data_IF_343439812399
#
_entry.id   IF_343439812399
#
_cell.length_a   1.000
_cell.length_b   1.000
_cell.length_c   1.000
_cell.angle_alpha   90.00
_cell.angle_beta   90.00
_cell.angle_gamma   90.00
#
_symmetry.space_group_name_H-M   'P 1'
#
loop_
_entity.id
_entity.type
_entity.pdbx_description
1 polymer ?
#
# COMPACT_ATOMS: atom_id res chain seq x y z
N UNK A 1 46.00 9.08 41.02
CA UNK A 1 46.17 7.83 39.97
C UNK A 1 46.18 8.37 38.57
N UNK A 2 47.84 7.94 37.67
CA UNK A 2 47.60 8.64 36.38
C UNK A 2 48.36 6.75 35.94
N UNK A 3 47.73 7.28 34.44
CA UNK A 3 48.72 6.21 33.42
C UNK A 3 50.05 6.48 33.13
N UNK A 4 50.47 5.36 32.46
CA UNK A 4 51.94 5.60 32.31
C UNK A 4 52.09 6.69 31.00
N UNK A 5 51.26 7.53 30.27
CA UNK A 5 51.29 8.75 30.08
C UNK A 5 51.08 10.24 30.50
N UNK A 6 51.36 9.48 32.26
CA UNK A 6 51.09 10.59 33.06
C UNK A 6 49.39 11.17 33.16
N UNK A 7 48.07 10.85 32.19
CA UNK A 7 47.24 11.32 32.60
C UNK A 7 46.55 10.62 33.94
N UNK A 8 45.50 11.77 34.49
CA UNK A 8 44.74 11.33 35.22
C UNK A 8 43.83 10.51 35.42
N UNK A 9 43.62 9.26 36.24
CA UNK A 9 42.30 8.27 35.71
C UNK A 9 41.47 9.11 36.84
N UNK A 10 41.76 9.90 37.94
CA UNK A 10 40.64 9.86 38.66
C UNK A 10 39.31 10.67 37.88
N UNK A 11 38.37 9.54 38.61
CA UNK A 11 36.70 10.09 38.56
C UNK A 11 36.08 9.27 37.09
N UNK A 12 37.20 8.46 36.26
CA UNK A 12 36.87 7.25 35.21
C UNK A 12 36.50 6.27 35.87
N UNK A 13 35.82 5.61 35.21
CA UNK A 13 34.65 4.30 35.54
C UNK A 13 35.94 3.75 34.56
N UNK A 14 36.19 2.41 35.08
CA UNK A 14 37.41 1.75 33.93
C UNK A 14 37.09 -0.01 34.14
N UNK A 15 37.34 -0.62 33.11
CA UNK A 15 37.48 -1.76 32.98
C UNK A 15 38.07 -2.54 33.61
N UNK A 16 38.27 -3.56 34.54
CA UNK A 16 39.77 -4.30 35.12
C UNK A 16 39.17 -6.22 35.36
N UNK A 17 40.39 -6.65 35.00
CA UNK A 17 40.31 -8.11 34.97
C UNK A 17 41.39 -8.05 36.38
N UNK A 18 40.70 -9.26 37.54
CA UNK A 18 41.57 -9.56 38.47
C UNK A 18 41.90 -11.03 38.06
N UNK A 19 43.09 -11.31 38.60
CA UNK A 19 43.45 -13.16 38.09
C UNK A 19 43.66 -13.32 37.13
N UNK A 20 43.65 -12.70 35.81
CA UNK A 20 44.06 -13.24 34.41
C UNK A 20 44.42 -14.50 34.00
N UNK A 21 43.87 -15.35 33.67
CA UNK A 21 44.59 -16.53 33.21
C UNK A 21 43.94 -17.66 34.11
N UNK A 22 43.53 -17.26 35.27
CA UNK A 22 43.28 -17.99 36.30
C UNK A 22 41.58 -18.28 36.73
N UNK A 23 41.17 -19.81 37.24
CA UNK A 23 39.50 -20.25 37.29
C UNK A 23 39.29 -19.23 38.71
N UNK A 24 39.87 -18.26 38.86
CA UNK A 24 39.14 -16.82 39.55
C UNK A 24 39.10 -15.60 39.09
N UNK A 25 39.25 -16.01 37.96
CA UNK A 25 39.08 -14.80 36.64
C UNK A 25 38.11 -14.02 37.12
N UNK A 26 37.74 -12.60 37.16
CA UNK A 26 37.00 -11.70 37.28
C UNK A 26 37.16 -10.69 36.86
N UNK A 27 36.06 -10.17 35.56
CA UNK A 27 35.56 -8.90 34.80
C UNK A 27 34.88 -8.16 36.31
N UNK A 28 35.50 -6.90 36.21
CA UNK A 28 34.85 -6.02 37.25
C UNK A 28 34.93 -4.23 36.69
N UNK A 29 33.80 -3.36 36.76
CA UNK A 29 34.19 -2.41 36.36
C UNK A 29 33.69 -1.05 37.71
N UNK A 30 34.38 0.09 37.79
CA UNK A 30 34.11 0.33 39.00
C UNK A 30 34.80 2.07 38.70
N UNK A 31 34.54 3.38 39.42
CA UNK A 31 35.15 4.47 38.96
C UNK A 31 36.12 4.51 39.92
N UNK A 32 37.81 5.21 39.52
CA UNK A 32 38.73 5.25 39.92
C UNK A 32 38.59 6.59 40.81
N UNK A 33 38.81 6.44 42.32
CA UNK A 33 38.94 7.31 43.50
C UNK A 33 40.42 7.76 43.65
N UNK A 34 40.94 8.37 42.96
CA UNK A 34 42.54 9.10 43.02
C UNK A 34 43.23 9.33 45.01
N UNK A 35 42.02 10.18 45.58
CA UNK A 35 42.27 10.40 47.12
C UNK A 35 42.11 9.07 47.88
N UNK A 36 41.41 8.41 48.13
CA UNK A 36 41.03 7.02 48.89
C UNK A 36 42.16 6.29 48.36
N UNK A 37 42.46 5.74 46.85
CA UNK A 37 43.30 4.86 46.49
C UNK A 37 42.45 3.96 45.71
N UNK A 38 41.25 3.78 45.85
CA UNK A 38 40.43 2.95 45.46
C UNK A 38 39.54 2.97 44.19
N UNK A 39 38.73 1.73 43.52
CA UNK A 39 37.80 1.58 43.24
C UNK A 39 36.07 2.22 43.88
N UNK A 40 35.34 2.96 43.80
CA UNK A 40 34.38 3.02 43.83
C UNK A 40 33.30 2.95 42.86
N UNK A 41 31.94 2.89 43.60
CA UNK A 41 30.54 2.42 42.18
C UNK A 41 31.06 0.93 41.38
N UNK A 42 31.78 -0.10 42.14
CA UNK A 42 32.43 -1.02 41.51
C UNK A 42 30.86 -2.28 41.31
N UNK A 43 30.93 -2.45 39.92
CA UNK A 43 30.20 -3.93 39.48
C UNK A 43 30.90 -4.74 39.00
N UNK A 44 30.41 -6.10 39.41
CA UNK A 44 31.80 -7.15 39.62
C UNK A 44 30.60 -8.54 38.88
N UNK A 45 31.49 -9.08 38.86
CA UNK A 45 31.25 -10.71 38.29
C UNK A 45 30.30 -10.39 36.87
N UNK A 46 30.90 -9.48 35.87
CA UNK A 46 30.50 -9.29 34.74
C UNK A 46 30.92 -10.45 34.09
N UNK A 47 29.86 -10.53 33.50
CA UNK A 47 30.00 -11.91 32.56
C UNK A 47 30.76 -11.78 30.73
N UNK A 48 31.21 -12.66 30.33
CA UNK A 48 31.84 -12.23 29.42
C UNK A 48 31.02 -12.48 27.84
N UNK A 49 30.04 -13.38 28.01
CA UNK A 49 29.03 -13.54 27.45
C UNK A 49 28.08 -12.21 26.78
N UNK A 50 27.92 -11.94 27.72
CA UNK A 50 26.61 -10.83 27.86
C UNK A 50 26.17 -9.69 28.78
N UNK A 51 27.60 -9.38 29.36
CA UNK A 51 27.86 -8.14 30.06
C UNK A 51 27.03 -8.05 31.27
N UNK A 52 25.98 -8.98 31.67
CA UNK A 52 25.47 -8.95 32.71
C UNK A 52 26.24 -8.49 33.99
N UNK A 53 25.46 -8.06 35.11
CA UNK A 53 26.02 -8.42 36.40
C UNK A 53 25.20 -9.22 37.15
N UNK A 54 26.19 -10.41 37.17
CA UNK A 54 25.43 -11.58 38.04
C UNK A 54 25.61 -11.36 39.72
N UNK A 55 24.77 -11.05 40.29
CA UNK A 55 24.62 -10.86 41.68
C UNK A 55 25.34 -12.16 42.94
N UNK A 56 26.07 -12.77 42.18
CA UNK A 56 26.96 -14.11 42.87
C UNK A 56 28.06 -12.98 44.28
N UNK A 57 28.32 -14.14 44.95
CA UNK A 57 28.99 -13.19 45.85
C UNK A 57 30.56 -13.81 45.12
N UNK A 58 31.04 -12.32 44.56
CA UNK A 58 31.95 -12.63 43.85
C UNK A 58 33.69 -12.97 43.72
N UNK A 59 34.25 -13.93 43.39
CA UNK A 59 35.26 -14.79 43.92
C UNK A 59 36.28 -13.93 45.06
N UNK A 60 36.77 -14.56 46.10
CA UNK A 60 37.39 -14.65 47.26
C UNK A 60 38.68 -14.10 46.90
N UNK A 61 38.78 -12.49 46.45
CA UNK A 61 39.88 -12.27 45.88
C UNK A 61 41.29 -12.54 46.84
N UNK A 62 42.17 -12.48 46.39
CA UNK A 62 43.47 -12.73 47.25
C UNK A 62 44.26 -11.40 47.37
N UNK A 63 45.29 -11.05 48.28
CA UNK A 63 45.98 -10.50 48.56
C UNK A 63 46.78 -10.58 47.17
N UNK A 64 47.48 -9.23 46.79
CA UNK A 64 48.28 -9.45 45.29
C UNK A 64 47.98 -9.91 44.34
N UNK A 65 46.47 -10.14 43.96
CA UNK A 65 46.10 -10.90 42.53
C UNK A 65 46.06 -9.61 41.59
N UNK A 66 46.70 -10.56 40.49
CA UNK A 66 46.80 -9.03 38.95
C UNK A 66 45.95 -8.52 38.59
N UNK A 67 46.05 -7.66 38.31
CA UNK A 67 45.15 -6.50 38.20
C UNK A 67 45.39 -5.82 36.83
N UNK A 68 44.89 -6.49 35.77
CA UNK A 68 44.96 -5.59 34.99
C UNK A 68 43.89 -4.57 33.92
N UNK A 69 43.77 -3.41 33.77
CA UNK A 69 43.14 -2.62 33.14
C UNK A 69 42.83 -3.39 31.56
N UNK A 70 41.22 -3.44 31.59
CA UNK A 70 40.82 -3.86 29.82
C UNK A 70 40.04 -3.15 29.57
N UNK A 71 39.80 -3.03 28.27
CA UNK A 71 38.59 -2.22 27.19
C UNK A 71 37.10 -3.34 27.24
N UNK A 72 37.71 -4.56 27.38
CA UNK A 72 36.48 -5.29 27.35
C UNK A 72 35.48 -5.54 28.02
N UNK A 73 35.06 -5.05 29.50
CA UNK A 73 33.35 -4.33 29.75
C UNK A 73 32.97 -3.41 28.68
N UNK A 74 33.81 -2.28 27.81
CA UNK A 74 33.25 -1.34 26.85
C UNK A 74 33.03 -1.52 25.76
N UNK A 75 33.52 -2.49 25.31
CA UNK A 75 33.40 -3.80 24.07
C UNK A 75 32.15 -4.15 24.23
N UNK A 76 31.93 -5.07 25.15
CA UNK A 76 30.62 -5.83 25.69
C UNK A 76 29.42 -4.98 25.54
N UNK A 77 29.37 -3.69 26.08
CA UNK A 77 28.55 -2.66 26.33
C UNK A 77 27.80 -2.04 25.08
N UNK A 78 28.82 -1.67 24.45
CA UNK A 78 28.99 -1.35 23.18
C UNK A 78 27.99 -2.75 21.99
N UNK A 79 28.49 -3.78 22.19
CA UNK A 79 28.02 -5.06 21.38
C UNK A 79 26.59 -5.26 21.90
N UNK A 80 25.98 -4.83 23.13
CA UNK A 80 24.52 -5.36 23.46
C UNK A 80 23.91 -3.93 23.07
N UNK A 81 24.21 -2.78 22.88
CA UNK A 81 23.48 -1.68 22.32
C UNK A 81 23.69 -2.06 20.55
N UNK A 82 24.18 -2.16 20.51
CA UNK A 82 24.75 -2.76 18.77
C UNK A 82 23.44 -3.68 18.45
N UNK A 83 23.08 -5.00 19.25
CA UNK A 83 22.22 -5.84 19.27
C UNK A 83 20.62 -5.43 19.64
N UNK A 84 20.84 -4.56 20.20
CA UNK A 84 19.38 -3.99 20.72
C UNK A 84 19.10 -4.65 21.71
N UNK A 85 19.91 -5.29 22.61
CA UNK A 85 19.55 -5.96 24.02
C UNK A 85 19.34 -4.75 24.82
N UNK A 86 20.29 -3.55 25.16
CA UNK A 86 19.91 -2.38 25.66
C UNK A 86 19.99 -0.71 25.26
N UNK A 87 19.29 -0.35 26.16
CA UNK A 87 19.43 1.11 25.20
C UNK A 87 20.40 2.04 25.07
N UNK A 88 20.91 2.56 24.01
CA UNK A 88 22.28 3.43 23.97
C UNK A 88 22.24 4.16 25.36
N UNK A 89 22.42 4.67 26.49
CA UNK A 89 22.20 5.48 27.50
C UNK A 89 23.11 6.80 27.20
N UNK A 90 23.89 6.86 26.26
CA UNK A 90 23.90 7.95 25.88
C UNK A 90 24.00 8.47 23.99
N UNK A 91 23.12 8.84 23.80
CA UNK A 91 22.62 9.27 21.75
C UNK A 91 24.18 8.66 21.22
N UNK A 92 24.10 7.57 20.81
CA UNK A 92 25.21 7.81 19.44
C UNK A 92 24.90 8.34 18.21
N UNK A 93 25.61 9.95 18.99
CA UNK A 93 25.07 10.49 17.85
C UNK A 93 26.43 9.97 16.46
N UNK A 94 25.30 9.65 15.83
CA UNK A 94 25.86 9.58 14.04
C UNK A 94 26.15 11.17 13.89
N UNK A 95 27.59 11.53 13.24
CA UNK A 95 27.97 12.71 13.05
C UNK A 95 26.42 13.30 11.67
N UNK A 96 26.67 14.35 12.14
CA UNK A 96 25.21 15.17 11.04
C UNK A 96 25.52 14.80 9.52
N UNK A 97 26.70 14.70 9.21
CA UNK A 97 26.64 14.37 7.44
C UNK A 97 27.18 13.00 7.51
N UNK A 98 26.98 12.14 6.92
CA UNK A 98 27.54 10.73 6.63
C UNK A 98 27.40 10.88 5.08
N UNK A 99 28.26 10.75 3.64
CA UNK A 99 27.97 10.47 2.33
C UNK A 99 27.97 8.74 2.87
N UNK A 100 26.81 8.16 2.10
CA UNK A 100 26.63 6.56 2.14
C UNK A 100 27.57 5.64 0.56
N UNK A 101 28.57 5.64 0.91
CA UNK A 101 29.17 5.24 -0.29
C UNK A 101 29.16 3.81 -0.27
N UNK A 102 28.81 3.17 0.31
CA UNK A 102 28.71 1.60 0.47
C UNK A 102 27.95 1.03 1.33
N UNK A 103 27.63 -0.40 0.62
CA UNK A 103 26.37 -1.25 0.94
C UNK A 103 26.39 -1.61 2.44
N UNK A 104 27.46 -1.05 3.59
CA UNK A 104 27.70 -1.81 4.83
C UNK A 104 27.98 -0.46 5.94
N UNK A 105 27.34 0.73 5.39
CA UNK A 105 27.63 1.61 6.01
C UNK A 105 25.83 1.72 6.61
N UNK A 106 25.88 2.27 8.37
CA UNK A 106 24.59 2.06 8.88
C UNK A 106 24.25 3.76 8.23
N UNK A 107 22.70 3.36 8.03
CA UNK A 107 22.07 4.57 8.27
C UNK A 107 21.15 4.70 9.01
N UNK A 108 21.07 6.22 9.70
CA UNK A 108 19.65 6.65 10.41
C UNK A 108 18.52 6.15 9.90
N UNK A 109 17.27 6.37 10.45
CA UNK A 109 16.14 6.43 10.58
C UNK A 109 15.61 7.37 9.42
N UNK A 110 16.10 8.40 10.14
CA UNK A 110 15.56 9.75 8.81
C UNK A 110 16.65 9.74 7.84
N UNK A 111 17.99 9.14 7.28
CA UNK A 111 17.97 8.87 6.07
C UNK A 111 17.60 7.69 5.61
N UNK A 112 16.97 6.93 6.27
CA UNK A 112 16.00 5.63 5.54
C UNK A 112 15.09 5.90 5.29
N UNK A 113 14.52 6.75 6.13
CA UNK A 113 12.85 7.50 5.70
C UNK A 113 12.85 8.25 4.58
N UNK A 114 13.95 9.22 4.81
CA UNK A 114 14.12 10.02 3.12
C UNK A 114 14.75 8.78 1.92
N UNK A 115 15.36 8.35 2.18
CA UNK A 115 15.95 7.20 0.96
C UNK A 115 13.85 6.65 0.47
N UNK A 116 13.80 6.27 0.83
CA UNK A 116 12.38 5.74 1.39
C UNK A 116 11.20 6.54 0.32
N UNK A 117 11.25 7.54 0.62
CA UNK A 117 10.44 8.46 0.43
C UNK A 117 10.99 8.64 -1.13
N UNK A 118 12.30 9.42 -1.40
CA UNK A 118 12.74 9.69 -2.29
C UNK A 118 13.31 8.86 -3.44
N UNK A 119 13.75 7.85 -3.15
CA UNK A 119 14.08 6.63 -4.14
C UNK A 119 13.28 5.22 -4.47
N UNK A 120 12.19 5.24 -3.87
CA UNK A 120 11.43 3.92 -3.81
C UNK A 120 9.98 4.84 -3.71
N UNK A 121 9.92 5.33 -3.14
CA UNK A 121 8.42 6.64 -3.97
C UNK A 121 7.81 6.96 -5.17
N UNK A 122 6.81 7.02 -5.63
CA UNK A 122 6.15 8.42 -6.37
C UNK A 122 6.51 9.50 -5.48
N UNK A 123 7.75 9.89 -5.87
CA UNK A 123 7.42 11.60 -5.54
C UNK A 123 7.01 12.65 -6.20
N UNK A 124 6.04 12.65 -7.32
CA UNK A 124 5.39 13.07 -8.14
C UNK A 124 4.17 13.50 -7.50
N UNK A 125 4.03 14.95 -7.13
CA UNK A 125 2.93 15.13 -6.43
C UNK A 125 2.59 14.64 -4.96
N UNK A 126 3.93 14.72 -4.43
CA UNK A 126 3.85 13.86 -2.99
C UNK A 126 3.98 15.29 -2.06
N UNK A 127 2.90 15.28 -1.17
CA UNK A 127 2.51 16.17 -0.19
C UNK A 127 3.61 16.18 0.94
N UNK A 128 4.11 16.67 1.60
CA UNK A 128 4.84 16.65 2.93
C UNK A 128 4.87 17.39 3.61
N UNK A 129 5.27 17.45 4.98
CA UNK A 129 4.93 18.28 5.98
C UNK A 129 6.56 18.77 5.94
N UNK A 130 6.26 20.75 5.50
CA UNK A 130 7.57 20.97 6.18
C UNK A 130 7.87 21.90 7.28
N UNK A 131 6.83 22.18 8.09
CA UNK A 131 6.97 22.01 9.82
C UNK A 131 5.58 23.09 10.05
N UNK A 132 5.51 22.92 11.14
CA UNK A 132 3.65 23.58 11.85
C UNK A 132 2.80 23.48 11.07
N UNK A 133 2.35 24.07 10.40
CA UNK A 133 1.21 23.93 9.20
C UNK A 133 1.49 24.58 7.77
N UNK A 134 2.76 23.97 7.47
CA UNK A 134 2.77 23.82 6.36
C UNK A 134 3.78 23.12 5.57
N UNK A 135 3.35 23.06 3.90
CA UNK A 135 3.19 21.87 3.23
C UNK A 135 4.30 22.05 2.31
N UNK A 136 5.19 21.01 1.96
CA UNK A 136 5.58 20.91 0.26
C UNK A 136 4.95 19.74 -0.48
N UNK A 137 5.15 20.73 -2.08
CA UNK A 137 4.39 19.62 -3.20
C UNK A 137 5.23 19.36 -3.88
N UNK A 138 5.81 18.01 -3.94
CA UNK A 138 6.75 17.47 -5.34
C UNK A 138 5.97 17.90 -6.79
N UNK A 139 7.12 18.56 -8.00
CA UNK A 139 6.85 18.55 -9.08
C UNK A 139 6.28 17.43 -9.81
N UNK A 140 5.30 17.39 -10.92
CA UNK A 140 4.79 16.32 -11.64
C UNK A 140 4.06 16.87 -12.75
N UNK A 141 3.98 15.81 -13.60
CA UNK A 141 2.77 15.70 -14.64
C UNK A 141 1.42 14.89 -14.83
N UNK A 142 0.39 16.20 -15.04
CA UNK A 142 -0.60 15.65 -15.22
C UNK A 142 -1.34 15.40 -16.68
N UNK A 143 -2.12 14.07 -16.80
CA UNK A 143 -2.61 14.24 -18.40
C UNK A 143 -4.20 14.26 -18.03
N UNK A 144 -4.06 15.31 -18.94
CA UNK A 144 -5.77 15.67 -18.88
C UNK A 144 -6.46 14.71 -20.59
N UNK A 145 -7.60 15.71 -20.50
CA UNK A 145 -8.00 15.37 -21.62
C UNK A 145 -7.67 16.00 -22.70
N UNK A 146 -7.03 17.35 -22.45
CA UNK A 146 -6.27 18.40 -23.34
C UNK A 146 -4.77 18.01 -23.49
N UNK A 147 -4.51 17.34 -22.64
CA UNK A 147 -2.92 17.10 -23.13
C UNK A 147 -2.33 16.72 -21.92
N UNK A 148 -0.76 17.11 -21.87
CA UNK A 148 -0.19 16.43 -20.65
C UNK A 148 0.36 18.05 -19.96
N UNK A 149 0.04 18.65 -19.03
CA UNK A 149 0.20 19.60 -17.98
C UNK A 149 1.18 19.39 -17.04
N UNK A 150 2.80 20.53 -16.66
CA UNK A 150 3.40 19.90 -15.95
C UNK A 150 3.09 20.93 -14.67
N UNK A 151 3.25 20.14 -13.48
CA UNK A 151 3.22 21.42 -12.13
C UNK A 151 4.48 21.25 -11.75
N UNK A 152 5.10 22.46 -11.74
CA UNK A 152 6.63 22.52 -11.05
C UNK A 152 6.91 22.17 -9.47
N UNK A 153 5.81 22.00 -8.75
CA UNK A 153 5.90 21.48 -7.63
C UNK A 153 5.78 22.89 -6.69
N UNK A 154 5.87 23.14 -5.14
CA UNK A 154 5.42 24.02 -4.78
C UNK A 154 5.98 23.93 -3.49
N UNK A 155 6.56 24.75 -2.51
CA UNK A 155 7.43 24.66 -1.30
C UNK A 155 6.53 25.49 -0.49
N UNK A 156 6.71 25.87 1.29
CA UNK A 156 6.54 26.12 1.92
C UNK A 156 4.79 26.93 2.02
N UNK A 157 3.90 25.96 1.51
CA UNK A 157 2.29 26.22 1.22
C UNK A 157 1.62 26.34 2.58
N UNK A 158 1.28 27.68 3.05
CA UNK A 158 0.86 27.28 4.22
C UNK A 158 -0.90 26.81 4.07
N UNK A 159 -1.49 26.09 5.34
CA UNK A 159 -2.68 25.31 5.27
C UNK A 159 -3.08 26.31 6.43
N UNK A 160 -4.84 25.73 6.01
CA UNK A 160 -5.41 26.67 7.49
C UNK A 160 -5.10 26.06 8.79
N UNK A 161 -4.78 26.86 9.94
CA UNK A 161 -5.12 26.00 11.52
C UNK A 161 -6.24 25.78 11.87
N UNK A 162 -6.41 24.32 12.46
CA UNK A 162 -7.11 24.36 13.06
C UNK A 162 -8.36 23.46 12.42
N UNK A 163 -8.37 22.97 10.80
CA UNK A 163 -8.75 22.73 9.89
C UNK A 163 -8.23 21.16 9.58
N UNK A 164 -9.23 20.74 8.46
CA UNK A 164 -8.74 19.71 7.46
C UNK A 164 -8.86 20.37 6.48
N UNK A 165 -7.89 20.26 5.67
CA UNK A 165 -7.40 21.11 4.55
C UNK A 165 -7.09 20.00 3.22
N UNK A 166 -7.64 19.85 2.26
CA UNK A 166 -7.81 18.98 1.00
C UNK A 166 -6.94 19.70 0.13
N UNK A 167 -5.82 19.26 -0.10
CA UNK A 167 -4.62 19.61 -1.17
C UNK A 167 -4.83 18.78 -2.52
N UNK A 168 -5.43 19.88 -3.59
CA UNK A 168 -5.25 19.07 -4.66
C UNK A 168 -4.94 19.89 -5.87
N UNK A 169 -5.00 19.13 -7.18
CA UNK A 169 -4.57 20.04 -8.26
C UNK A 169 -5.95 20.23 -9.51
N UNK A 170 -6.15 21.73 -10.34
CA UNK A 170 -6.56 21.66 -11.13
C UNK A 170 -6.41 21.00 -12.45
N UNK A 171 -7.35 21.10 -13.71
CA UNK A 171 -6.92 20.50 -14.51
C UNK A 171 -5.51 21.45 -14.78
N UNK A 172 -5.25 22.69 -15.19
CA UNK A 172 -4.41 23.61 -15.45
C UNK A 172 -3.36 23.68 -14.83
N UNK A 173 -3.38 22.51 -13.91
CA UNK A 173 -1.75 22.11 -12.86
C UNK A 173 -1.67 23.09 -11.76
N UNK A 174 -2.82 23.83 -11.45
CA UNK A 174 -2.32 25.05 -10.38
C UNK A 174 -3.02 24.52 -8.82
N UNK A 175 -2.17 24.54 -7.78
CA UNK A 175 -2.05 24.08 -6.54
C UNK A 175 -3.62 24.59 -6.10
N UNK A 176 -4.47 23.96 -5.64
CA UNK A 176 -5.86 24.63 -4.42
C UNK A 176 -5.83 23.62 -2.99
N UNK A 177 -5.96 24.37 -2.26
CA UNK A 177 -6.27 23.92 -0.69
C UNK A 177 -7.86 24.55 -0.70
N UNK A 178 -8.43 23.61 -0.24
CA UNK A 178 -9.42 23.65 0.20
C UNK A 178 -10.01 23.28 1.69
N UNK A 179 -11.05 23.53 2.40
CA UNK A 179 -11.24 23.43 4.01
C UNK A 179 -12.51 22.78 3.65
N UNK A 180 -13.17 22.47 2.93
CA UNK A 180 -14.96 21.61 2.85
C UNK A 180 -15.22 21.03 2.07
N UNK A 181 -13.87 20.19 1.59
CA UNK A 181 -14.27 18.98 0.67
C UNK A 181 -13.28 19.29 -0.50
N UNK A 182 -13.54 17.74 -1.11
CA UNK A 182 -13.02 17.64 -2.64
C UNK A 182 -13.61 18.62 -3.71
N UNK A 183 -12.88 19.41 -4.49
CA UNK A 183 -13.74 19.88 -6.03
C UNK A 183 -13.76 18.56 -7.04
N UNK A 184 -14.96 18.52 -7.43
CA UNK A 184 -15.09 17.67 -8.78
C UNK A 184 -14.07 18.10 -10.08
N UNK A 185 -13.61 16.97 -10.34
CA UNK A 185 -12.91 17.26 -11.90
C UNK A 185 -11.34 17.74 -11.65
N UNK A 186 -11.28 17.90 -10.16
CA UNK A 186 -9.61 18.46 -9.46
C UNK A 186 -8.81 17.22 -8.76
N UNK A 187 -7.41 17.19 -9.08
CA UNK A 187 -6.48 15.24 -8.64
C UNK A 187 -6.27 15.41 -7.28
N UNK A 188 -6.76 14.89 -6.85
CA UNK A 188 -6.65 14.86 -5.33
C UNK A 188 -5.19 14.59 -4.99
N UNK A 189 -4.39 15.40 -3.74
CA UNK A 189 -2.85 15.26 -3.40
C UNK A 189 -3.23 14.48 -1.92
N UNK A 190 -3.50 15.42 -1.26
CA UNK A 190 -3.45 14.87 0.06
C UNK A 190 -4.43 15.44 1.14
N UNK A 191 -4.99 15.09 2.12
CA UNK A 191 -6.02 15.39 3.10
C UNK A 191 -5.36 15.34 4.46
N UNK A 192 -5.04 17.04 4.87
CA UNK A 192 -4.37 17.17 5.95
C UNK A 192 -4.99 17.73 7.06
N UNK A 193 -4.63 17.57 8.11
CA UNK A 193 -5.26 17.91 9.67
C UNK A 193 -4.79 18.88 10.53
N UNK A 194 -4.65 19.82 10.86
CA UNK A 194 -3.95 21.11 11.12
C UNK A 194 -4.76 21.28 12.73
N UNK A 195 -3.75 21.30 14.04
CA UNK A 195 -4.18 21.72 14.96
C UNK A 195 -3.35 22.32 15.55
N UNK A 196 -3.61 23.06 16.20
CA UNK A 196 -2.92 24.28 17.53
C UNK A 196 -1.60 24.49 16.84
N UNK A 197 -1.72 25.28 15.41
CA UNK A 197 -0.18 25.27 14.82
C UNK A 197 0.68 24.12 14.27
N UNK A 198 -0.22 23.53 14.29
CA UNK A 198 0.78 22.19 13.69
C UNK A 198 0.16 20.97 13.08
N UNK A 199 0.79 20.36 12.04
CA UNK A 199 0.11 19.04 11.11
C UNK A 199 0.26 18.09 12.30
N UNK A 200 -1.16 17.27 12.49
CA UNK A 200 -1.41 16.49 13.20
C UNK A 200 -1.76 14.54 12.70
N UNK A 201 -2.58 15.54 11.33
CA UNK A 201 -2.58 14.10 10.68
C UNK A 201 -2.15 14.67 8.84
N UNK A 202 -1.62 13.39 8.01
CA UNK A 202 -1.44 14.01 6.47
C UNK A 202 -1.82 12.66 5.83
N UNK A 203 -2.72 12.54 5.31
CA UNK A 203 -3.02 11.48 4.55
C UNK A 203 -3.30 11.55 3.12
N UNK A 204 -2.09 11.16 2.50
CA UNK A 204 -2.16 10.42 1.19
C UNK A 204 -3.16 10.45 0.77
N UNK A 205 -3.83 11.11 -0.80
CA UNK A 205 -4.78 11.28 -1.49
C UNK A 205 -4.79 11.12 -2.76
N UNK A 206 -3.44 10.91 -3.33
CA UNK A 206 -3.13 10.44 -4.92
C UNK A 206 -3.73 8.95 -5.37
N UNK A 207 -5.28 9.18 -5.40
CA UNK A 207 -5.55 7.46 -5.59
C UNK A 207 -5.83 7.08 -6.56
N UNK A 208 -4.96 7.96 -8.03
CA UNK A 208 -4.75 7.45 -9.38
C UNK A 208 -3.66 7.14 -10.06
N UNK A 209 -2.33 6.88 -8.94
CA UNK A 209 -0.91 6.15 -8.56
C UNK A 209 -1.44 4.97 -7.60
N UNK A 210 -2.07 4.45 -7.83
CA UNK A 210 -2.41 2.77 -7.89
C UNK A 210 -0.34 2.47 -8.30
N UNK A 211 0.21 1.86 -7.61
CA UNK A 211 1.87 1.70 -8.22
C UNK A 211 1.50 1.03 -9.38
N UNK A 212 2.28 1.07 -10.55
CA UNK A 212 1.99 0.26 -11.26
C UNK A 212 1.79 -1.80 -11.86
N UNK A 213 2.10 -1.82 -10.15
CA UNK A 213 2.08 -3.51 -9.78
C UNK A 213 0.42 -3.53 -9.49
N UNK A 214 -0.40 -2.63 -9.27
CA UNK A 214 -1.67 -2.78 -8.87
C UNK A 214 -3.13 -2.73 -9.67
N UNK A 215 -2.26 -1.82 -11.11
CA UNK A 215 -3.07 -1.33 -12.36
C UNK A 215 -3.01 -2.34 -13.39
N UNK A 216 -2.46 -3.65 -13.28
CA UNK A 216 -3.02 -5.01 -13.63
C UNK A 216 -3.06 -5.32 -13.40
N UNK A 217 -4.31 -5.86 -13.08
CA UNK A 217 -5.20 -6.75 -12.55
C UNK A 217 -4.46 -7.85 -13.48
N UNK A 218 -4.30 -8.89 -12.61
CA UNK A 218 -3.49 -9.90 -12.91
C UNK A 218 -3.86 -11.04 -12.60
N UNK A 219 -4.35 -11.75 -12.64
CA UNK A 219 -4.81 -13.49 -11.97
C UNK A 219 -4.41 -14.65 -12.22
N UNK A 220 -3.59 -15.21 -12.13
CA UNK A 220 -2.53 -16.10 -11.70
C UNK A 220 -3.56 -17.35 -10.59
N UNK A 221 -4.82 -17.04 -10.93
CA UNK A 221 -5.72 -17.97 -9.55
C UNK A 221 -6.20 -19.33 -10.61
N UNK A 222 -6.34 -19.58 -11.98
CA UNK A 222 -7.15 -20.10 -12.57
C UNK A 222 -5.89 -20.77 -13.91
N UNK A 223 -5.68 -22.08 -13.70
CA UNK A 223 -4.91 -22.99 -14.73
C UNK A 223 -5.34 -22.38 -16.53
N UNK A 224 -4.51 -22.95 -17.22
CA UNK A 224 -5.33 -23.02 -18.52
C UNK A 224 -5.72 -24.34 -19.13
N UNK A 225 -6.57 -24.29 -19.95
CA UNK A 225 -7.68 -25.15 -20.58
C UNK A 225 -7.02 -25.33 -21.64
N UNK A 226 -6.25 -24.90 -22.21
CA UNK A 226 -5.59 -25.52 -23.61
C UNK A 226 -4.25 -25.09 -24.06
N UNK A 227 -3.75 -24.99 -24.70
CA UNK A 227 -2.11 -23.97 -25.17
C UNK A 227 -2.64 -23.01 -25.89
N UNK A 228 -1.75 -21.55 -24.63
CA UNK A 228 -2.32 -20.70 -25.01
C UNK A 228 -0.90 -20.07 -25.08
N UNK A 229 -0.51 -19.07 -25.96
CA UNK A 229 0.44 -17.94 -25.99
C UNK A 229 0.51 -16.91 -25.47
N UNK A 230 1.48 -16.24 -25.27
CA UNK A 230 1.30 -14.92 -24.29
C UNK A 230 0.63 -14.09 -25.43
N UNK A 231 0.18 -12.99 -25.04
CA UNK A 231 -0.63 -11.89 -26.37
C UNK A 231 -1.80 -12.74 -26.61
N UNK A 232 -2.02 -13.96 -26.44
CA UNK A 232 -3.86 -14.21 -27.07
C UNK A 232 -5.03 -13.60 -26.03
N UNK A 233 -5.98 -13.57 -26.68
CA UNK A 233 -7.15 -12.88 -25.71
C UNK A 233 -7.89 -14.61 -25.65
N UNK A 234 -7.91 -14.22 -23.90
CA UNK A 234 -8.82 -15.57 -23.31
C UNK A 234 -10.19 -14.80 -23.02
N UNK A 235 -10.17 -16.19 -22.63
CA UNK A 235 -12.13 -16.15 -22.04
C UNK A 235 -11.97 -17.12 -20.31
N UNK A 236 -12.40 -16.75 -19.36
CA UNK A 236 -12.85 -17.67 -18.48
C UNK A 236 -14.00 -18.22 -18.31
N UNK A 237 -13.31 -19.51 -18.47
CA UNK A 237 -14.74 -20.69 -18.52
C UNK A 237 -15.40 -20.86 -16.73
N UNK A 238 -16.19 -20.14 -16.67
CA UNK A 238 -16.29 -20.29 -14.95
C UNK A 238 -16.67 -21.71 -14.50
N UNK A 239 -17.26 -22.82 -15.53
CA UNK A 239 -17.65 -24.14 -15.44
C UNK A 239 -16.67 -25.01 -15.10
N UNK A 240 -15.60 -24.84 -15.78
CA UNK A 240 -14.59 -25.47 -15.76
C UNK A 240 -12.91 -25.19 -14.99
N UNK A 241 -13.37 -23.73 -14.33
CA UNK A 241 -12.65 -23.08 -13.53
C UNK A 241 -11.03 -22.68 -14.51
N UNK A 242 -11.08 -22.54 -15.45
CA UNK A 242 -10.38 -22.38 -16.77
C UNK A 242 -10.20 -21.26 -17.82
N UNK A 243 -8.54 -20.81 -18.00
CA UNK A 243 -8.43 -19.94 -19.04
C UNK A 243 -8.70 -20.44 -20.35
N UNK A 244 -9.09 -20.27 -21.47
CA UNK A 244 -9.18 -20.92 -22.90
C UNK A 244 -9.19 -19.88 -23.99
N UNK A 245 -9.16 -19.86 -25.03
CA UNK A 245 -8.91 -19.02 -25.90
C UNK A 245 -10.43 -18.74 -26.81
N UNK A 246 -10.38 -16.86 -26.17
CA UNK A 246 -11.54 -16.35 -26.99
C UNK A 246 -11.73 -16.35 -28.36
N UNK A 247 -13.45 -16.28 -28.62
CA UNK A 247 -13.99 -16.98 -29.89
C UNK A 247 -14.98 -16.13 -30.48
N UNK A 248 -15.25 -15.16 -31.41
CA UNK A 248 -15.99 -14.41 -31.24
C UNK A 248 -16.98 -14.84 -32.04
N UNK A 249 -16.78 -16.30 -32.65
CA UNK A 249 -17.74 -17.39 -33.40
C UNK A 249 -18.82 -17.72 -32.64
N UNK A 250 -18.48 -18.18 -31.54
CA UNK A 250 -19.31 -18.77 -30.35
C UNK A 250 -19.81 -17.76 -28.99
N UNK A 251 -21.04 -17.51 -28.39
CA UNK A 251 -21.17 -16.29 -27.63
C UNK A 251 -20.82 -16.68 -26.50
N UNK A 252 -20.99 -18.47 -26.12
CA UNK A 252 -19.84 -18.45 -24.66
C UNK A 252 -18.80 -18.17 -24.28
N UNK A 253 -17.87 -17.83 -25.27
CA UNK A 253 -16.63 -17.66 -25.46
C UNK A 253 -16.35 -16.11 -25.51
N UNK A 254 -17.24 -15.36 -25.83
CA UNK A 254 -17.10 -13.88 -26.40
C UNK A 254 -17.63 -12.91 -25.03
N UNK A 255 -18.62 -13.54 -24.34
CA UNK A 255 -19.58 -12.68 -23.38
C UNK A 255 -19.18 -12.89 -22.11
N UNK A 256 -18.02 -13.82 -21.65
CA UNK A 256 -17.87 -13.35 -20.79
C UNK A 256 -16.68 -12.96 -19.78
N UNK A 257 -16.08 -13.02 -19.00
CA UNK A 257 -14.59 -12.29 -18.39
C UNK A 257 -13.74 -12.64 -19.49
N UNK A 258 -13.22 -11.45 -20.03
CA UNK A 258 -11.88 -11.42 -20.85
C UNK A 258 -10.69 -11.21 -20.63
N UNK A 259 -9.51 -11.49 -20.83
CA UNK A 259 -8.09 -11.26 -20.38
C UNK A 259 -7.55 -11.22 -22.15
N UNK A 260 -5.67 -10.83 -21.41
CA UNK A 260 -5.11 -11.18 -22.23
C UNK A 260 -3.87 -12.68 -21.16
N UNK A 261 -3.31 -13.20 -22.07
CA UNK A 261 -2.74 -14.13 -21.54
C UNK A 261 -1.32 -13.23 -21.82
N UNK A 262 -0.17 -13.45 -20.42
CA UNK A 262 1.28 -12.76 -20.12
C UNK A 262 2.00 -13.75 -20.58
N UNK A 263 1.79 -14.95 -20.18
CA UNK A 263 2.86 -16.43 -20.36
C UNK A 263 1.98 -17.21 -21.29
N UNK A 264 3.11 -18.07 -21.71
CA UNK A 264 3.00 -19.36 -22.43
C UNK A 264 2.67 -20.20 -22.19
N UNK A 265 1.92 -21.39 -22.20
CA UNK A 265 1.63 -22.30 -21.36
C UNK A 265 0.66 -23.15 -22.28
N UNK A 266 0.41 -25.15 -21.31
CA UNK A 266 -0.52 -25.58 -22.24
C UNK A 266 -1.40 -26.57 -21.19
N UNK A 267 -2.27 -26.86 -21.61
CA UNK A 267 -3.77 -27.26 -20.64
C UNK A 267 -3.31 -27.46 -19.12
N UNK A 268 -3.86 -27.65 -18.34
CA UNK A 268 -3.34 -27.65 -17.04
C UNK A 268 -2.67 -26.91 -16.48
N UNK A 269 -1.55 -26.25 -17.31
CA UNK A 269 -0.60 -25.11 -16.49
C UNK A 269 -0.78 -24.50 -15.81
N UNK A 270 -0.59 -24.80 -14.03
CA UNK A 270 -1.02 -23.93 -12.88
C UNK A 270 -0.14 -22.58 -13.10
N UNK A 271 -0.49 -21.58 -12.35
CA UNK A 271 -0.12 -19.87 -12.20
C UNK A 271 0.41 -19.26 -12.93
N UNK A 272 -0.24 -19.28 -14.38
CA UNK A 272 0.16 -18.46 -15.72
C UNK A 272 -0.50 -17.50 -15.01
N UNK A 273 -0.31 -16.24 -15.78
CA UNK A 273 -0.28 -14.79 -15.25
C UNK A 273 -1.60 -14.29 -16.78
N UNK A 274 -2.72 -14.06 -16.29
CA UNK A 274 -3.75 -13.20 -17.48
C UNK A 274 -4.01 -11.78 -17.22
N UNK A 275 -4.12 -11.01 -17.68
CA UNK A 275 -4.32 -9.33 -17.13
C UNK A 275 -5.87 -9.17 -17.83
N UNK A 276 -6.50 -8.91 -17.01
CA UNK A 276 -8.16 -8.58 -16.77
C UNK A 276 -8.48 -7.21 -17.31
N UNK A 277 -7.84 -6.06 -16.60
CA UNK A 277 -7.40 -4.67 -16.68
C UNK A 277 -6.58 -4.50 -16.65
N UNK A 278 -6.32 -2.63 -17.21
CA UNK A 278 -5.06 -2.01 -17.20
C UNK A 278 -4.16 -2.03 -18.74
N UNK A 279 -3.39 -1.69 -18.67
CA UNK A 279 -2.22 -1.63 -19.66
C UNK A 279 -1.55 -2.70 -19.96
N UNK A 280 -1.67 -3.18 -21.21
CA UNK A 280 -1.07 -4.52 -21.90
C UNK A 280 0.18 -4.17 -22.55
N UNK A 281 1.20 -4.44 -22.67
CA UNK A 281 2.38 -3.91 -23.52
C UNK A 281 2.86 -5.02 -24.13
N UNK A 282 3.81 -4.57 -25.21
CA UNK A 282 4.67 -5.86 -25.79
C UNK A 282 3.67 -6.70 -27.04
N UNK A 283 2.74 -6.30 -27.46
CA UNK A 283 1.26 -6.85 -28.05
C UNK A 283 1.99 -6.93 -29.17
N UNK A 284 1.09 -7.41 -30.58
CA UNK A 284 1.85 -7.06 -31.66
C UNK A 284 0.78 -7.61 -32.88
N UNK A 285 0.69 -6.73 -33.92
CA UNK A 285 -0.51 -6.86 -34.68
C UNK A 285 -1.52 -5.71 -34.14
N UNK A 286 -1.93 -5.17 -33.39
CA UNK A 286 -3.01 -3.80 -33.10
C UNK A 286 -3.00 -3.35 -33.67
N UNK A 287 -4.30 -2.69 -34.05
CA UNK A 287 -4.10 -1.00 -35.14
C UNK A 287 -4.40 -0.12 -34.20
N UNK A 288 -3.95 0.89 -33.96
CA UNK A 288 -4.52 2.15 -33.24
C UNK A 288 -6.11 2.41 -33.08
N UNK A 289 -6.86 2.51 -32.17
CA UNK A 289 -8.16 2.67 -32.27
C UNK A 289 -8.93 1.45 -31.07
N UNK A 290 -10.12 1.03 -31.52
CA UNK A 290 -10.88 0.01 -30.24
C UNK A 290 -10.32 -1.56 -30.78
N UNK A 291 -10.25 -2.08 -30.02
CA UNK A 291 -9.69 -3.13 -30.39
C UNK A 291 -11.01 -4.97 -29.67
N UNK A 292 -11.77 -5.98 -30.64
CA UNK A 292 -12.34 -6.65 -30.42
C UNK A 292 -11.75 -7.99 -30.76
N UNK A 293 -12.55 -9.01 -29.79
CA UNK A 293 -12.11 -10.36 -29.80
C UNK A 293 -12.73 -10.69 -31.16
N UNK A 294 -11.48 -11.33 -32.28
CA UNK A 294 -11.62 -11.96 -33.78
C UNK A 294 -12.82 -12.89 -33.67
N UNK A 295 -13.12 -13.43 -34.78
CA UNK A 295 -13.67 -15.04 -34.90
C UNK A 295 -12.86 -15.92 -35.08
N UNK A 296 -11.49 -15.39 -35.04
CA UNK A 296 -10.15 -16.55 -35.13
C UNK A 296 -10.05 -16.69 -33.43
N UNK A 297 -10.23 -18.15 -32.86
CA UNK A 297 -9.72 -17.97 -31.67
C UNK A 297 -8.50 -17.49 -30.83
N UNK A 298 -8.44 -16.91 -29.77
CA UNK A 298 -7.02 -16.15 -29.46
C UNK A 298 -6.46 -14.86 -30.34
N UNK A 299 -7.23 -14.65 -31.16
CA UNK A 299 -6.59 -12.96 -31.76
C UNK A 299 -7.74 -12.29 -31.34
N UNK A 300 -6.66 -10.68 -31.62
CA UNK A 300 -7.27 -9.59 -31.34
C UNK A 300 -8.09 -9.10 -32.61
N UNK A 301 -8.60 -8.41 -32.88
CA UNK A 301 -9.15 -7.54 -34.53
C UNK A 301 -9.41 -6.56 -33.97
N UNK A 302 -9.43 -5.68 -35.18
CA UNK A 302 -9.37 -3.94 -35.03
C UNK A 302 -10.78 -3.64 -36.02
N UNK A 303 -11.96 -4.92 -36.31
CA UNK A 303 -12.99 -5.10 -36.14
C UNK A 303 -13.74 -6.05 -35.31
N UNK A 304 -15.14 -6.00 -34.96
CA UNK A 304 -16.07 -7.09 -34.56
C UNK A 304 -16.24 -8.06 -35.14
N UNK A 305 -15.90 -9.50 -34.57
CA UNK A 305 -16.47 -10.82 -34.94
C UNK A 305 -18.10 -11.26 -35.18
N UNK A 306 -18.40 -12.04 -35.58
CA UNK A 306 -19.85 -12.56 -35.26
C UNK A 306 -20.29 -11.88 -33.86
N UNK A 307 -20.19 -12.13 -32.48
CA UNK A 307 -20.32 -11.88 -31.31
C UNK A 307 -19.37 -10.95 -30.79
N UNK A 308 -20.18 -9.09 -31.09
CA UNK A 308 -19.33 -7.60 -30.66
C UNK A 308 -19.30 -7.85 -29.27
N UNK A 309 -17.97 -8.06 -29.01
CA UNK A 309 -17.20 -8.12 -27.83
C UNK A 309 -15.83 -6.59 -28.38
N UNK A 310 -15.87 -5.58 -27.36
CA UNK A 310 -14.49 -4.59 -27.38
C UNK A 310 -14.23 -5.63 -26.03
N UNK A 311 -13.12 -4.92 -26.43
CA UNK A 311 -11.57 -5.57 -25.42
C UNK A 311 -11.04 -4.49 -25.21
N UNK A 312 -10.72 -3.20 -25.29
CA UNK A 312 -10.04 -1.83 -25.08
C UNK A 312 -9.33 -1.17 -25.77
N UNK A 313 -8.67 -0.09 -26.15
CA UNK A 313 -8.50 0.63 -27.04
C UNK A 313 -6.43 0.47 -27.25
N UNK A 314 -6.10 0.19 -28.64
CA UNK A 314 -4.91 0.67 -28.57
C UNK A 314 -4.35 1.77 -28.98
N UNK A 315 -3.60 2.49 -28.25
CA UNK A 315 -3.04 3.82 -28.32
C UNK A 315 -2.23 3.58 -29.63
N UNK A 316 -1.31 2.41 -29.70
CA UNK A 316 -0.44 2.06 -30.81
C UNK A 316 -0.54 0.49 -31.04
N UNK A 317 0.65 0.48 -31.95
CA UNK A 317 0.70 -1.11 -32.53
C UNK A 317 0.97 -2.10 -31.73
N UNK A 318 1.74 -1.90 -30.24
CA UNK A 318 2.16 -2.52 -29.42
C UNK A 318 1.42 -2.26 -28.01
N UNK A 319 0.77 -1.92 -27.61
CA UNK A 319 0.08 -1.57 -26.63
C UNK A 319 -1.39 -1.71 -26.39
N UNK A 320 -1.88 -2.11 -25.49
CA UNK A 320 -4.06 -2.39 -25.65
C UNK A 320 -3.85 -1.57 -24.00
N UNK A 321 -4.50 -0.87 -24.12
CA UNK A 321 -5.84 -0.36 -22.46
C UNK A 321 -6.60 -1.53 -22.11
N UNK A 322 -6.92 -2.62 -21.94
CA UNK A 322 -7.34 -3.44 -21.53
C UNK A 322 -8.76 -2.68 -20.65
N UNK A 323 -10.10 -2.69 -21.42
CA UNK A 323 -11.20 -2.23 -20.39
C UNK A 323 -11.89 -3.37 -19.79
N UNK A 324 -11.74 -3.52 -18.53
CA UNK A 324 -12.53 -4.88 -17.86
C UNK A 324 -13.55 -4.52 -18.18
N UNK A 325 -14.11 -6.02 -18.88
CA UNK A 325 -15.61 -5.94 -19.38
C UNK A 325 -16.53 -6.48 -18.02
N UNK A 326 -17.16 -4.91 -17.30
CA UNK A 326 -17.95 -5.00 -16.87
C UNK A 326 -19.28 -6.08 -18.00
N UNK A 327 -20.05 -6.83 -17.29
CA UNK A 327 -21.15 -7.73 -17.83
C UNK A 327 -22.17 -6.61 -18.19
N UNK A 328 -22.05 -6.13 -19.14
CA UNK A 328 -23.41 -5.36 -19.28
C UNK A 328 -24.70 -6.07 -18.87
N UNK A 329 -24.64 -7.11 -18.85
CA UNK A 329 -25.95 -7.74 -18.19
C UNK A 329 -26.45 -7.72 -17.19
N UNK A 330 -25.77 -6.66 -16.55
CA UNK A 330 -26.82 -6.51 -15.16
C UNK A 330 -26.86 -4.69 -15.02
N UNK A 331 -26.39 -3.72 -16.13
CA UNK A 331 -26.37 -2.49 -16.38
C UNK A 331 -27.57 -1.66 -16.64
N UNK A 332 -28.26 -2.75 -17.93
CA UNK A 332 -29.50 -2.33 -18.46
C UNK A 332 -30.95 -2.10 -17.48
N UNK A 333 -30.81 -1.88 -16.13
CA UNK A 333 -31.73 -1.68 -14.87
C UNK A 333 -32.39 -2.68 -15.41
N UNK A 334 -32.55 -3.83 -15.75
CA UNK A 334 -33.14 -4.91 -15.69
C UNK A 334 -32.89 -5.44 -14.03
N UNK A 335 -33.52 -4.79 -13.37
CA UNK A 335 -33.61 -5.61 -11.84
C UNK A 335 -34.33 -6.96 -11.99
N UNK A 336 -33.21 -7.97 -12.31
CA UNK A 336 -33.59 -9.29 -12.26
C UNK A 336 -34.64 -9.87 -11.44
N UNK A 337 -35.30 -8.98 -11.40
CA UNK A 337 -36.61 -8.95 -10.12
C UNK A 337 -38.50 -8.62 -11.27
N UNK A 338 -37.66 -8.39 -12.21
CA UNK A 338 -39.18 -8.43 -13.48
C UNK A 338 -38.78 -9.32 -14.29
N UNK A 339 -38.49 -10.47 -13.90
CA UNK A 339 -38.56 -11.45 -15.23
C UNK A 339 -40.14 -11.46 -15.65
N UNK A 340 -40.08 -11.79 -17.07
CA UNK A 340 -41.21 -12.40 -17.63
C UNK A 340 -42.00 -12.85 -16.90
N UNK A 341 -41.52 -13.84 -15.96
CA UNK A 341 -42.51 -14.58 -14.70
C UNK A 341 -42.95 -13.76 -13.69
N UNK A 342 -42.40 -12.41 -13.61
CA UNK A 342 -42.99 -11.52 -12.75
C UNK A 342 -44.66 -10.65 -13.26
N UNK A 343 -44.08 -10.51 -14.38
CA UNK A 343 -45.25 -9.46 -15.39
C UNK A 343 -45.81 -10.75 -15.88
N UNK A 344 -45.70 -12.28 -16.29
CA UNK A 344 -46.56 -12.95 -16.44
C UNK A 344 -47.55 -13.06 -15.14
N UNK A 345 -46.71 -13.66 -13.97
CA UNK A 345 -47.39 -13.36 -12.69
C UNK A 345 -48.63 -12.04 -11.73
N UNK A 346 -47.92 -10.95 -12.08
CA UNK A 346 -48.79 -9.70 -12.30
C UNK A 346 -49.85 -9.74 -13.48
N UNK A 347 -49.84 -10.03 -14.22
CA UNK A 347 -51.05 -10.55 -15.85
C UNK A 347 -52.05 -10.89 -15.11
N UNK A 348 -51.08 -12.44 -15.26
CA UNK A 348 -52.17 -13.97 -14.39
C UNK A 348 -52.78 -13.43 -13.16
N UNK A 349 -52.49 -12.90 -12.24
CA UNK A 349 -52.92 -11.98 -10.94
C UNK A 349 -54.23 -11.19 -11.62
N UNK A 350 -54.07 -10.49 -11.98
CA UNK A 350 -55.14 -8.89 -12.70
C UNK A 350 -55.77 -9.98 -13.78
N UNK A 351 -55.27 -10.71 -14.59
CA UNK A 351 -56.37 -11.53 -15.53
C UNK A 351 -57.72 -12.37 -14.80
N UNK A 352 -56.58 -13.05 -13.56
CA UNK A 352 -57.60 -13.88 -12.84
C UNK A 352 -58.57 -13.25 -12.02
N UNK A 353 -58.55 -11.87 -11.35
CA UNK A 353 -59.74 -11.32 -11.15
C UNK A 353 -60.55 -10.42 -12.14
N UNK A 354 -61.25 -11.45 -12.76
CA UNK A 354 -62.33 -10.53 -13.60
C UNK A 354 -62.86 -9.78 -12.59
N UNK A 355 -61.83 -8.85 -12.18
CA UNK A 355 -62.80 -7.77 -11.61
C UNK A 355 -63.49 -6.57 -12.80
N UNK A 356 -64.52 -6.95 -13.17
CA UNK A 356 -64.80 -5.49 -14.10
C UNK A 356 -65.24 -4.73 -12.98
N UNK A 357 -64.56 -2.93 -13.76
CA UNK A 357 -64.51 -1.86 -13.20
C UNK A 357 -65.72 -2.02 -11.99
N UNK A 358 -67.00 -2.28 -12.31
CA UNK A 358 -68.12 -2.07 -11.71
C UNK A 358 -68.04 -3.05 -10.38
N UNK A 359 -67.43 -4.15 -10.52
CA UNK A 359 -66.96 -4.98 -8.92
C UNK A 359 -65.78 -4.29 -8.41
N UNK A 360 -65.08 -3.70 -8.78
CA UNK A 360 -64.19 -2.59 -7.87
C UNK A 360 -64.77 -1.99 -6.89
N UNK A 361 -66.09 -1.46 -6.85
CA UNK A 361 -67.02 -0.55 -5.98
C UNK A 361 -67.79 -1.02 -4.85
N UNK A 362 -68.13 -2.30 -5.27
CA UNK A 362 -68.91 -3.13 -4.47
C UNK A 362 -68.41 -4.12 -3.55
N UNK A 363 -68.52 -3.74 -2.72
CA UNK A 363 -67.78 -4.96 -1.33
C UNK A 363 -68.56 -6.46 -1.78
N UNK A 364 -67.98 -7.43 -1.02
CA UNK A 364 -67.98 -8.71 -1.29
C UNK A 364 -69.37 -9.01 -0.73
N UNK A 365 -69.91 -8.21 0.26
CA UNK A 365 -71.39 -8.14 0.93
C UNK A 365 -72.95 -7.33 0.16
N UNK A 366 -71.88 -6.79 -1.23
CA UNK A 366 -72.80 -5.91 -2.13
C UNK A 366 -73.15 -4.59 -1.87
N UNK A 367 -72.43 -3.97 -1.00
CA UNK A 367 -72.52 -3.06 0.01
C UNK A 367 -71.66 -1.91 -1.07
N UNK A 368 -72.12 -0.44 -1.14
CA UNK A 368 -71.68 0.88 -2.05
C UNK A 368 -70.57 1.03 -0.99
N UNK A 369 -68.94 0.56 -1.68
CA UNK A 369 -67.80 1.42 -0.36
C UNK A 369 -67.87 2.76 -0.49
N UNK A 370 -68.89 3.58 -1.10
CA UNK A 370 -68.79 5.25 -0.47
C UNK A 370 -69.60 5.43 1.10
N UNK A 371 -70.34 4.11 1.49
CA UNK A 371 -71.05 3.79 2.75
C UNK A 371 -70.20 3.85 4.25
N UNK A 372 -68.78 3.57 4.14
CA UNK A 372 -67.96 3.20 4.97
C UNK A 372 -67.18 4.73 5.25
N UNK A 373 -67.35 6.02 4.90
CA UNK A 373 -67.07 7.52 4.85
C UNK A 373 -67.91 8.01 5.19
N UNK A 374 -68.49 7.88 6.52
CA UNK A 374 -69.51 8.62 7.58
C UNK A 374 -68.34 9.93 7.95
N UNK A 375 -68.43 10.64 6.97
CA UNK A 375 -68.05 12.05 8.00
C UNK A 375 -68.82 12.84 8.75
N UNK A 376 -68.77 11.86 9.99
CA UNK A 376 -69.65 12.92 11.33
C UNK A 376 -68.84 14.40 11.46
N UNK A 377 -69.94 15.58 10.82
CA UNK A 377 -69.76 16.66 11.16
C UNK A 377 -70.35 16.94 12.54
N UNK A 378 -69.36 16.99 13.35
CA UNK A 378 -69.74 17.76 14.89
C UNK A 378 -68.74 19.22 15.03
#
# INVERSE_FOLDING_TARGET
VTDDAGNSLDGKTLGFVIDKGKSTEEYVEGTVDASSKSLINVKRDISVTDGQTYSGTGSIHRKKATIEITAFPYLTDVVRVINGTDEAGGVMKNPSSRTISDSRHLTDKEYVDAVAATAGGISAFMVTDAGGITIDVGSGYLITDDGVVEYAGTAGETLTDDATNYVMLDLDGTLVINTTGWVSGYVPLAKVTTASGDITVLEDARGWLTSPSADRMVTDDYDYGETISAGQVVYLDTTAGQWKLADASAEATATGIIGIALDDGVASDSGKRVQVAGIVSGLSGLTAGYQYVSDTAGAISSSAGTYKKMIGYAPDTTTLVLIPSFGVGKLDGSNSDTTTDNLNAAMTFFAATDITGTEAETLTDGSNADSLHIHDIF
#
